data_IF_537529064286
#
_entry.id   IF_537529064286
#
_cell.length_a   1.000
_cell.length_b   1.000
_cell.length_c   1.000
_cell.angle_alpha   90.00
_cell.angle_beta   90.00
_cell.angle_gamma   90.00
#
_symmetry.space_group_name_H-M   'P 1'
#
loop_
_entity.id
_entity.type
_entity.pdbx_description
1 polymer ?
#
# COMPACT_ATOMS: atom_id res chain seq x y z
N UNK A 1 3.47 -10.60 9.04
CA UNK A 1 2.38 -9.85 8.31
C UNK A 1 2.92 -8.43 7.24
N UNK A 2 2.38 -8.55 6.22
CA UNK A 2 2.82 -7.46 5.21
C UNK A 2 2.13 -6.82 5.10
N UNK A 3 2.33 -5.50 5.25
CA UNK A 3 1.24 -4.04 5.29
C UNK A 3 2.15 -3.35 3.80
N UNK A 4 0.88 -2.88 3.24
CA UNK A 4 1.69 -2.09 2.35
C UNK A 4 0.62 -0.70 1.92
N UNK A 5 0.78 0.47 2.08
CA UNK A 5 1.10 1.91 1.81
C UNK A 5 0.94 1.82 0.38
N UNK A 6 -0.10 2.65 -0.35
CA UNK A 6 0.48 2.71 -1.75
C UNK A 6 -0.01 4.20 -2.29
N UNK A 7 -0.07 5.48 -1.35
CA UNK A 7 -0.14 6.96 -1.44
C UNK A 7 0.15 7.77 -0.23
N UNK A 8 1.63 7.08 0.26
CA UNK A 8 1.94 7.87 1.84
C UNK A 8 2.09 9.22 1.66
N UNK A 9 1.82 10.08 0.50
CA UNK A 9 2.25 11.22 0.24
C UNK A 9 1.21 12.22 0.74
N UNK A 10 -0.12 11.69 0.19
CA UNK A 10 -0.94 12.23 0.44
C UNK A 10 -1.30 12.49 2.10
N UNK A 11 -0.72 12.46 2.81
CA UNK A 11 -0.49 12.00 4.39
C UNK A 11 0.72 13.40 4.82
N UNK A 12 1.19 13.57 4.14
CA UNK A 12 2.43 15.16 4.20
C UNK A 12 3.18 14.28 4.88
N UNK A 13 4.57 15.05 5.57
CA UNK A 13 5.73 14.92 6.30
C UNK A 13 5.83 14.43 7.59
N UNK A 14 4.87 14.99 8.39
CA UNK A 14 4.26 15.44 10.08
C UNK A 14 3.95 14.15 10.20
N UNK A 15 3.13 13.29 9.84
CA UNK A 15 2.56 12.46 10.12
C UNK A 15 3.74 10.99 10.67
N UNK A 16 3.55 10.21 11.79
CA UNK A 16 4.43 9.19 11.80
C UNK A 16 4.01 8.22 11.65
N UNK A 17 4.27 7.01 10.90
CA UNK A 17 3.61 6.17 10.27
C UNK A 17 4.46 4.82 11.05
N UNK A 18 5.93 4.83 12.13
CA UNK A 18 6.67 4.53 12.59
C UNK A 18 5.39 3.20 13.45
N UNK A 19 4.32 2.81 14.04
CA UNK A 19 3.59 2.52 14.36
C UNK A 19 3.24 1.71 14.15
N UNK A 20 3.49 1.41 12.46
CA UNK A 20 2.95 0.35 12.26
C UNK A 20 3.91 -1.17 12.15
N UNK A 21 5.18 -0.80 11.95
CA UNK A 21 6.03 -1.14 12.04
C UNK A 21 6.58 -2.17 13.04
N UNK A 22 5.45 -2.02 14.19
CA UNK A 22 5.41 -3.29 15.64
C UNK A 22 4.20 -4.14 14.80
N UNK A 23 3.54 -3.75 13.90
CA UNK A 23 2.47 -4.95 13.60
C UNK A 23 3.18 -5.89 12.12
N UNK A 24 4.12 -5.43 11.56
CA UNK A 24 4.70 -6.35 10.82
C UNK A 24 5.78 -5.54 9.73
N UNK A 25 5.63 -6.35 8.73
CA UNK A 25 6.93 -5.62 7.48
C UNK A 25 6.13 -4.87 6.90
N UNK A 26 6.25 -3.39 6.89
CA UNK A 26 5.44 -2.86 6.29
C UNK A 26 6.42 -1.37 4.99
N UNK A 27 5.24 -1.88 4.01
CA UNK A 27 6.08 -0.78 2.82
C UNK A 27 5.17 -0.11 2.41
N UNK A 28 6.06 1.14 2.01
CA UNK A 28 5.36 2.16 2.14
C UNK A 28 5.96 3.31 0.25
N UNK A 29 4.64 3.40 -0.32
CA UNK A 29 4.77 3.61 -2.09
C UNK A 29 4.36 5.57 -1.58
N UNK A 30 4.72 6.55 -1.89
CA UNK A 30 4.61 7.39 -1.89
C UNK A 30 3.04 8.22 -2.81
N UNK A 31 3.49 7.96 -3.70
CA UNK A 31 2.76 7.48 -5.06
C UNK A 31 1.92 6.35 -5.73
N UNK A 32 0.77 6.19 -6.11
CA UNK A 32 0.17 4.87 -6.65
C UNK A 32 0.96 5.18 -8.34
N UNK A 33 0.84 4.14 -8.66
CA UNK A 33 1.05 3.54 -9.90
C UNK A 33 0.21 2.76 -10.72
N UNK A 34 -0.55 3.02 -11.37
CA UNK A 34 -1.37 1.42 -11.99
C UNK A 34 -0.89 0.87 -12.68
N UNK A 35 -0.07 0.80 -13.24
CA UNK A 35 0.70 -0.05 -14.09
C UNK A 35 1.94 -0.94 -13.11
N UNK A 36 1.94 -0.49 -12.05
CA UNK A 36 2.82 -1.62 -10.96
C UNK A 36 1.82 -1.82 -9.49
N UNK A 37 0.65 -1.38 -9.68
CA UNK A 37 -0.15 -1.41 -8.49
C UNK A 37 -0.16 -3.20 -7.83
N UNK A 38 -1.27 -3.93 -8.94
CA UNK A 38 -1.07 -5.52 -8.73
C UNK A 38 0.63 -6.32 -8.01
N UNK A 39 1.72 -5.83 -8.99
CA UNK A 39 2.73 -6.26 -8.63
C UNK A 39 3.14 -5.78 -6.74
N UNK A 40 2.75 -4.34 -6.81
CA UNK A 40 2.77 -4.07 -5.58
C UNK A 40 2.46 -4.48 -4.58
N UNK A 41 1.21 -5.05 -4.55
CA UNK A 41 -0.08 -5.84 -3.87
C UNK A 41 0.35 -7.43 -3.48
N UNK A 42 0.70 -7.85 -4.39
CA UNK A 42 0.70 -9.28 -4.86
C UNK A 42 0.83 -10.16 -3.50
N UNK A 43 1.98 -9.85 -2.59
CA UNK A 43 2.10 -10.74 -1.41
C UNK A 43 1.60 -9.32 -0.20
N UNK A 44 0.99 -8.84 -0.38
CA UNK A 44 0.22 -7.71 0.72
C UNK A 44 -0.37 -8.37 1.69
N UNK A 45 -0.80 -8.90 2.88
CA UNK A 45 -1.95 -9.04 3.81
C UNK A 45 -2.60 -8.43 4.23
N UNK A 46 -2.06 -7.03 4.41
CA UNK A 46 -3.11 -5.62 4.49
C UNK A 46 -2.46 -4.68 3.24
N UNK A 47 -3.51 -4.21 2.76
CA UNK A 47 -3.57 -2.72 2.29
C UNK A 47 -4.31 -1.56 2.42
N UNK A 48 -3.13 0.04 2.59
CA UNK A 48 -3.80 0.74 3.26
C UNK A 48 -3.65 1.96 1.79
N UNK A 49 -4.99 1.95 1.74
CA UNK A 49 -5.18 3.19 0.37
C UNK A 49 -6.24 3.96 0.63
N UNK A 50 -5.70 5.00 -0.28
CA UNK A 50 -6.75 6.31 -0.36
C UNK A 50 -8.02 6.73 -0.99
N UNK A 51 -6.93 6.60 -2.64
CA UNK A 51 -8.08 7.04 -3.46
C UNK A 51 -7.90 6.02 -4.72
N UNK A 52 -7.03 5.18 -4.53
CA UNK A 52 -7.10 3.69 -5.68
C UNK A 52 -7.64 3.02 -5.62
N UNK A 53 -8.75 2.85 -7.00
CA UNK A 53 -9.46 2.11 -6.95
C UNK A 53 -9.12 -0.26 -6.99
N UNK A 54 -9.46 0.05 -5.83
CA UNK A 54 -9.40 -1.53 -5.30
C UNK A 54 -10.36 -2.60 -6.59
N UNK A 55 -10.54 -2.53 -7.60
CA UNK A 55 -10.87 -3.24 -9.04
C UNK A 55 -10.01 -4.60 -9.53
N UNK A 56 -10.35 -5.41 -10.44
CA UNK A 56 -10.01 -6.25 -11.11
C UNK A 56 -8.51 -6.12 -11.64
N UNK A 57 -8.46 -5.15 -12.67
CA UNK A 57 -6.78 -4.77 -12.73
C UNK A 57 -6.15 -4.72 -11.47
N UNK A 58 -6.19 -3.90 -10.40
CA UNK A 58 -5.85 -4.12 -9.20
C UNK A 58 -5.27 -5.17 -8.46
N UNK A 59 -6.37 -5.68 -8.27
CA UNK A 59 -6.40 -6.97 -7.63
C UNK A 59 -5.86 -8.43 -7.96
N UNK A 60 -5.86 -8.01 -9.59
CA UNK A 60 -5.46 -9.40 -10.32
C UNK A 60 -4.36 -10.47 -9.82
N UNK A 61 -3.23 -9.69 -9.18
CA UNK A 61 -2.08 -10.80 -8.92
C UNK A 61 -2.20 -10.38 -7.07
N UNK A 62 -3.56 -10.31 -6.24
CA UNK A 62 -3.37 -10.57 -4.88
C UNK A 62 -3.63 -12.08 -4.53
N UNK A 63 -3.59 -11.72 -3.83
CA UNK A 63 -3.68 -13.76 -3.40
C UNK A 63 -4.35 -13.81 -2.23
#
# INVERSE_FOLDING_TARGET
MKIVFLETETLGNDVDLSIFDQLGEVVKYPRSNPEENARRIADADILIVNKIPMNESTLKLAK
#
